data_IF_251600987418
#
_entry.id   IF_251600987418
#
_cell.length_a   1.000
_cell.length_b   1.000
_cell.length_c   1.000
_cell.angle_alpha   90.00
_cell.angle_beta   90.00
_cell.angle_gamma   90.00
#
_symmetry.space_group_name_H-M   'P 1'
#
loop_
_entity.id
_entity.type
_entity.pdbx_description
1 polymer ?
#
# COMPACT_ATOMS: atom_id res chain seq x y z
N UNK A 1 56.27 -36.67 -41.28
CA UNK A 1 55.99 -35.39 -40.74
C UNK A 1 54.46 -35.31 -41.62
N UNK A 2 53.19 -35.82 -40.71
CA UNK A 2 52.30 -36.09 -40.86
C UNK A 2 50.94 -35.04 -40.53
N UNK A 3 50.20 -34.02 -41.19
CA UNK A 3 49.70 -32.64 -41.24
C UNK A 3 48.39 -33.27 -39.89
N UNK A 4 48.04 -33.46 -39.11
CA UNK A 4 46.65 -33.28 -38.64
C UNK A 4 45.58 -32.28 -38.80
N UNK A 5 43.92 -32.45 -39.52
CA UNK A 5 43.27 -31.22 -39.12
C UNK A 5 42.98 -30.99 -38.54
N UNK A 6 42.82 -29.58 -38.47
CA UNK A 6 42.12 -28.89 -37.10
C UNK A 6 40.76 -29.12 -37.03
N UNK A 7 39.70 -29.81 -35.73
CA UNK A 7 38.87 -29.95 -35.73
C UNK A 7 38.21 -28.67 -35.49
N UNK A 8 36.88 -28.37 -36.47
CA UNK A 8 35.89 -27.06 -36.59
C UNK A 8 34.95 -26.89 -35.40
N UNK A 9 35.03 -25.81 -34.18
CA UNK A 9 34.21 -26.30 -32.92
C UNK A 9 32.84 -26.38 -33.66
N UNK A 10 31.46 -27.04 -33.15
CA UNK A 10 30.19 -26.60 -33.46
C UNK A 10 29.67 -25.71 -33.56
N UNK A 11 29.10 -24.56 -34.50
CA UNK A 11 28.56 -23.20 -34.43
C UNK A 11 27.62 -23.31 -33.11
N UNK A 12 27.52 -22.72 -32.23
CA UNK A 12 26.59 -22.05 -31.48
C UNK A 12 25.13 -21.64 -32.00
N UNK A 13 24.40 -22.48 -31.99
CA UNK A 13 23.39 -22.38 -32.59
C UNK A 13 22.30 -21.02 -31.66
N UNK A 14 22.43 -19.83 -32.46
CA UNK A 14 21.20 -18.81 -31.72
C UNK A 14 19.96 -19.49 -31.48
N UNK A 15 19.98 -19.46 -30.12
CA UNK A 15 18.17 -19.46 -29.77
C UNK A 15 17.54 -18.22 -30.79
N UNK A 16 16.44 -18.83 -31.47
CA UNK A 16 15.66 -17.72 -31.92
C UNK A 16 14.93 -16.99 -31.01
N UNK A 17 14.91 -15.43 -30.81
CA UNK A 17 14.27 -14.89 -29.96
C UNK A 17 12.99 -14.75 -29.77
N UNK A 18 12.04 -14.76 -29.05
CA UNK A 18 10.88 -14.96 -28.77
C UNK A 18 10.02 -13.89 -29.84
N UNK A 19 8.95 -14.46 -30.92
CA UNK A 19 8.66 -13.93 -31.95
C UNK A 19 7.56 -12.89 -31.83
N UNK A 20 7.27 -12.04 -32.35
CA UNK A 20 6.05 -11.09 -32.19
C UNK A 20 5.09 -11.38 -31.78
N UNK A 21 4.67 -12.98 -32.09
CA UNK A 21 3.02 -13.34 -31.46
C UNK A 21 3.47 -14.02 -29.54
N UNK A 22 4.52 -14.22 -29.59
CA UNK A 22 4.70 -14.57 -27.88
C UNK A 22 4.67 -13.02 -27.46
N UNK A 23 5.81 -11.94 -28.05
CA UNK A 23 5.39 -10.74 -27.06
C UNK A 23 3.95 -10.45 -27.12
N UNK A 24 3.35 -10.58 -27.98
CA UNK A 24 1.92 -9.77 -27.41
C UNK A 24 1.12 -10.62 -26.79
N UNK A 25 1.08 -12.37 -26.82
CA UNK A 25 0.65 -12.86 -25.77
C UNK A 25 0.98 -12.79 -24.50
N UNK A 26 2.30 -12.35 -24.02
CA UNK A 26 3.01 -12.19 -22.93
C UNK A 26 2.48 -10.73 -22.53
N UNK A 27 2.38 -9.74 -22.87
CA UNK A 27 1.75 -8.61 -23.16
C UNK A 27 -0.17 -8.35 -22.03
N UNK A 28 -0.34 -9.32 -23.40
CA UNK A 28 -1.97 -9.21 -23.38
C UNK A 28 -2.28 -10.13 -21.95
N UNK A 29 -1.41 -11.34 -21.43
CA UNK A 29 -1.50 -11.81 -20.26
C UNK A 29 -0.86 -10.96 -18.96
N UNK A 30 0.06 -10.49 -18.85
CA UNK A 30 0.48 -9.11 -18.05
C UNK A 30 -0.58 -7.73 -17.89
N UNK A 31 -1.37 -7.68 -19.26
CA UNK A 31 -2.33 -6.29 -18.88
C UNK A 31 -3.34 -6.88 -18.21
N UNK A 32 -3.68 -8.32 -18.64
CA UNK A 32 -5.00 -8.78 -17.40
C UNK A 32 -4.68 -8.95 -16.10
N UNK A 33 -3.31 -9.58 -15.90
CA UNK A 33 -3.39 -10.09 -14.11
C UNK A 33 -3.24 -8.34 -13.76
N UNK A 34 -2.68 -7.24 -14.20
CA UNK A 34 -2.61 -5.93 -13.87
C UNK A 34 -3.97 -5.49 -13.59
N UNK A 35 -5.24 -5.68 -14.62
CA UNK A 35 -6.61 -5.61 -14.78
C UNK A 35 -6.94 -6.41 -13.77
N UNK A 36 -7.13 -7.30 -13.17
CA UNK A 36 -7.40 -8.16 -12.24
C UNK A 36 -7.04 -7.72 -10.64
N UNK A 37 -6.05 -7.50 -10.89
CA UNK A 37 -5.61 -7.15 -9.57
C UNK A 37 -6.10 -5.82 -8.72
N UNK A 38 -5.93 -4.57 -9.99
CA UNK A 38 -7.01 -3.35 -9.73
C UNK A 38 -8.72 -3.66 -9.42
N UNK A 39 -8.97 -4.56 -10.11
CA UNK A 39 -10.22 -5.06 -9.89
C UNK A 39 -10.74 -5.38 -8.49
N UNK A 40 -9.54 -6.22 -8.20
CA UNK A 40 -9.53 -6.95 -6.70
C UNK A 40 -9.36 -5.77 -6.00
N UNK A 41 -8.71 -5.07 -5.41
CA UNK A 41 -8.40 -3.69 -4.91
C UNK A 41 -9.52 -2.95 -4.71
N UNK A 42 -9.97 -2.59 -5.88
CA UNK A 42 -11.14 -1.64 -5.85
C UNK A 42 -12.36 -2.15 -5.23
N UNK A 43 -12.13 -3.64 -5.59
CA UNK A 43 -13.46 -4.10 -4.97
C UNK A 43 -13.13 -4.09 -3.69
N UNK A 44 -12.05 -4.70 -2.84
CA UNK A 44 -12.15 -4.65 -1.13
C UNK A 44 -12.49 -3.09 -1.03
N UNK A 45 -11.96 -2.23 -1.00
CA UNK A 45 -11.96 -0.92 -0.93
C UNK A 45 -13.61 -0.51 -1.02
N UNK A 46 -14.31 -0.68 -2.22
CA UNK A 46 -15.70 -0.77 -2.49
C UNK A 46 -16.45 -1.29 -1.30
N UNK A 47 -16.32 -2.35 -1.13
CA UNK A 47 -16.98 -3.31 0.30
C UNK A 47 -16.55 -2.83 1.64
N UNK A 48 -15.40 -2.01 1.62
CA UNK A 48 -15.00 -1.34 3.03
C UNK A 48 -16.05 -0.25 3.24
N UNK A 49 -16.04 0.37 2.00
CA UNK A 49 -16.95 2.05 2.35
C UNK A 49 -18.15 1.75 1.74
N UNK A 50 -18.85 -0.01 1.32
CA UNK A 50 -20.19 0.20 1.11
C UNK A 50 -20.82 -0.82 2.87
N UNK A 51 -19.79 -1.30 3.35
CA UNK A 51 -19.48 -1.65 4.61
C UNK A 51 -20.14 -0.31 5.97
N UNK A 52 -19.26 0.55 5.75
CA UNK A 52 -19.29 2.00 6.71
C UNK A 52 -20.74 2.17 6.30
N UNK A 53 -20.97 2.52 4.80
CA UNK A 53 -22.33 3.30 4.00
C UNK A 53 -23.65 2.54 4.98
N UNK A 54 -23.19 1.14 4.95
CA UNK A 54 -24.85 -0.01 5.68
C UNK A 54 -24.87 0.34 6.88
N UNK A 55 -23.75 0.56 7.94
CA UNK A 55 -23.75 0.35 9.58
C UNK A 55 -23.76 2.12 9.61
N UNK A 56 -24.76 2.78 9.23
CA UNK A 56 -24.54 4.31 9.82
C UNK A 56 -24.00 5.24 8.79
N UNK A 57 -23.31 4.98 8.36
CA UNK A 57 -22.25 6.11 7.40
C UNK A 57 -23.77 6.71 6.64
N UNK A 58 -23.86 6.46 5.82
CA UNK A 58 -24.93 7.12 5.25
C UNK A 58 -25.90 8.52 5.68
N UNK A 59 -26.01 8.25 7.21
CA UNK A 59 -26.91 9.23 7.69
C UNK A 59 -25.63 10.21 8.09
N UNK A 60 -24.90 9.79 7.82
CA UNK A 60 -23.57 10.89 8.11
C UNK A 60 -23.17 11.97 7.66
N UNK A 61 -24.25 12.35 6.33
CA UNK A 61 -24.07 13.65 5.68
C UNK A 61 -25.05 14.81 5.27
N UNK A 62 -25.99 14.66 6.92
CA UNK A 62 -27.15 16.17 7.19
C UNK A 62 -26.29 17.23 7.19
N UNK A 63 -24.74 17.15 7.86
CA UNK A 63 -24.15 18.56 8.01
C UNK A 63 -23.16 18.85 7.09
N UNK A 64 -22.29 19.87 6.90
CA UNK A 64 -21.19 20.01 6.08
C UNK A 64 -19.99 19.42 7.25
N UNK A 65 -19.85 19.75 8.40
CA UNK A 65 -19.05 18.78 9.51
C UNK A 65 -19.13 17.72 9.50
N UNK A 66 -20.46 16.74 9.64
CA UNK A 66 -20.59 15.44 9.11
C UNK A 66 -19.92 14.65 8.15
N UNK A 67 -20.16 15.72 6.85
CA UNK A 67 -19.67 15.22 5.36
C UNK A 67 -18.11 15.01 5.02
N UNK A 68 -17.45 15.90 6.04
CA UNK A 68 -16.15 16.15 5.84
C UNK A 68 -15.29 14.88 6.57
N UNK A 69 -15.84 14.89 7.89
CA UNK A 69 -15.86 13.60 8.85
C UNK A 69 -15.78 12.66 8.18
N UNK A 70 -17.00 12.19 7.05
CA UNK A 70 -16.93 11.28 6.28
C UNK A 70 -16.25 10.53 5.55
N UNK A 71 -15.81 11.68 4.88
CA UNK A 71 -15.25 11.73 4.19
C UNK A 71 -13.69 11.35 4.35
N UNK A 72 -13.08 11.85 5.63
CA UNK A 72 -11.88 11.63 6.63
C UNK A 72 -12.17 9.83 6.79
N UNK A 73 -13.09 9.54 7.75
CA UNK A 73 -13.33 7.94 7.60
C UNK A 73 -13.03 7.25 6.18
N UNK A 74 -14.08 8.04 5.48
CA UNK A 74 -13.38 6.86 4.01
C UNK A 74 -12.37 6.69 3.55
N UNK A 75 -11.39 7.73 3.48
CA UNK A 75 -9.91 7.71 3.43
C UNK A 75 -9.66 7.33 4.04
N UNK A 76 -9.71 6.96 5.71
CA UNK A 76 -8.96 5.72 6.66
C UNK A 76 -9.44 4.67 6.18
N UNK A 77 -10.33 3.82 5.68
CA UNK A 77 -10.95 2.73 5.31
C UNK A 77 -9.92 2.23 3.95
N UNK A 78 -10.26 2.98 2.86
CA UNK A 78 -9.45 2.63 1.65
C UNK A 78 -8.04 2.86 2.20
N UNK A 79 -7.03 3.74 2.77
CA UNK A 79 -5.58 3.92 2.95
C UNK A 79 -5.54 2.36 4.27
N UNK A 80 -6.04 2.03 5.18
CA UNK A 80 -6.06 0.89 5.80
C UNK A 80 -6.21 -0.51 5.01
N UNK A 81 -7.28 -0.22 3.86
CA UNK A 81 -7.44 -1.32 3.08
C UNK A 81 -5.76 -1.53 2.45
N UNK A 82 -5.54 -0.81 1.92
CA UNK A 82 -4.29 -0.76 1.15
C UNK A 82 -3.10 -1.15 2.09
N UNK A 83 -3.30 -0.78 3.40
CA UNK A 83 -2.52 -1.49 4.10
C UNK A 83 -2.50 -2.96 4.37
N UNK A 84 -3.17 -3.58 4.74
CA UNK A 84 -3.88 -4.66 4.67
C UNK A 84 -3.73 -5.75 3.02
N UNK A 85 -3.48 -5.35 2.51
CA UNK A 85 -3.41 -5.84 1.26
C UNK A 85 -1.44 -6.20 0.66
N UNK A 86 -0.96 -4.94 1.14
CA UNK A 86 0.70 -4.09 1.15
C UNK A 86 0.98 -5.94 2.04
N UNK A 87 0.51 -6.26 3.20
CA UNK A 87 0.91 -7.06 4.40
C UNK A 87 0.31 -8.91 3.68
N UNK A 88 -0.61 -8.38 2.98
CA UNK A 88 -1.12 -9.46 2.73
C UNK A 88 0.36 -10.24 1.51
N UNK A 89 0.19 -9.20 0.67
CA UNK A 89 1.47 -9.16 -0.17
C UNK A 89 2.46 -9.54 -0.17
N UNK A 90 3.10 -9.46 1.19
CA UNK A 90 4.26 -9.36 2.16
C UNK A 90 4.58 -10.83 2.14
N UNK A 91 3.48 -11.65 3.01
CA UNK A 91 3.29 -12.90 3.26
C UNK A 91 3.78 -13.76 2.51
N UNK A 92 3.79 -13.85 1.20
CA UNK A 92 4.58 -14.54 0.61
C UNK A 92 3.08 -16.20 0.30
N UNK A 93 2.03 -15.66 0.89
CA UNK A 93 1.37 -17.00 0.33
C UNK A 93 1.20 -17.89 -0.50
N UNK A 94 1.56 -18.67 -0.62
CA UNK A 94 1.46 -19.47 -1.81
C UNK A 94 0.71 -19.91 -2.77
N UNK A 95 -0.40 -19.67 -2.54
CA UNK A 95 -1.83 -19.37 -3.29
C UNK A 95 -1.49 -18.04 -4.23
N UNK A 96 -1.08 -16.86 -3.78
CA UNK A 96 -1.01 -15.85 -4.27
C UNK A 96 0.36 -15.84 -4.86
N UNK A 97 1.31 -16.24 -4.68
CA UNK A 97 2.64 -16.06 -5.27
C UNK A 97 2.59 -16.72 -6.40
N UNK A 98 1.99 -18.27 -6.56
CA UNK A 98 1.27 -18.70 -7.91
C UNK A 98 0.84 -17.85 -8.62
N UNK A 99 0.01 -17.20 -8.42
CA UNK A 99 -0.95 -16.27 -9.06
C UNK A 99 -0.33 -15.10 -10.27
N UNK A 100 0.20 -14.46 -9.29
CA UNK A 100 0.84 -12.67 -9.84
C UNK A 100 2.33 -13.27 -9.95
N UNK A 101 2.97 -14.14 -9.07
CA UNK A 101 4.16 -13.73 -9.31
C UNK A 101 5.09 -12.78 -7.93
N UNK A 102 5.96 -13.66 -7.35
CA UNK A 102 6.73 -12.52 -6.31
C UNK A 102 7.47 -11.27 -7.07
N UNK A 103 7.89 -10.78 -7.54
CA UNK A 103 8.55 -9.68 -8.35
C UNK A 103 7.36 -8.79 -8.59
N UNK A 104 6.46 -9.44 -8.81
CA UNK A 104 5.16 -8.35 -9.18
C UNK A 104 3.91 -8.06 -7.95
N UNK A 105 4.27 -8.97 -6.77
CA UNK A 105 3.62 -9.22 -5.84
C UNK A 105 4.37 -7.72 -4.93
N UNK A 106 5.73 -7.74 -4.87
CA UNK A 106 7.18 -6.81 -4.39
C UNK A 106 6.37 -5.07 -4.90
N UNK A 107 6.36 -5.03 -6.72
CA UNK A 107 6.11 -4.30 -7.58
C UNK A 107 4.76 -3.52 -7.17
N UNK A 108 3.95 -4.32 -6.82
CA UNK A 108 2.19 -3.73 -6.57
C UNK A 108 2.44 -3.38 -4.86
N UNK A 109 3.63 -4.01 -4.12
CA UNK A 109 3.42 -3.41 -2.75
C UNK A 109 4.50 -1.70 -2.78
N UNK A 110 5.46 -1.94 -3.26
CA UNK A 110 5.69 -0.35 -3.36
C UNK A 110 5.11 0.71 -4.39
N UNK A 111 4.17 0.40 -5.25
CA UNK A 111 3.14 1.29 -5.57
C UNK A 111 2.21 1.59 -4.70
N UNK A 112 1.53 0.68 -4.03
CA UNK A 112 0.84 1.34 -3.20
C UNK A 112 1.03 1.65 -1.50
N UNK A 113 2.19 1.72 -0.84
CA UNK A 113 2.86 2.18 -0.06
C UNK A 113 2.76 3.93 -0.12
N UNK A 114 3.17 4.21 -0.95
CA UNK A 114 2.74 5.97 -1.00
C UNK A 114 1.47 6.50 -1.10
N UNK A 115 0.36 5.92 -2.28
CA UNK A 115 -1.04 6.30 -2.31
C UNK A 115 -1.76 5.61 -0.58
N UNK A 116 -0.73 4.37 0.43
CA UNK A 116 -1.96 4.40 1.76
C UNK A 116 -1.48 5.70 2.54
N UNK A 117 0.48 6.07 2.32
CA UNK A 117 0.99 7.03 3.46
C UNK A 117 -0.20 8.10 3.16
N UNK A 118 -0.69 8.66 1.71
CA UNK A 118 -1.42 9.81 1.19
C UNK A 118 -2.47 9.71 1.99
N UNK A 119 -3.50 8.76 1.76
CA UNK A 119 -4.56 8.33 2.33
C UNK A 119 -4.83 8.30 3.63
N UNK A 120 -4.23 7.87 4.16
CA UNK A 120 -3.86 8.01 6.01
C UNK A 120 -3.40 8.87 6.64
N UNK A 121 -2.60 10.20 5.96
CA UNK A 121 -2.61 11.49 6.12
C UNK A 121 -4.02 12.17 6.01
N UNK A 122 -4.33 12.26 4.91
CA UNK A 122 -5.58 12.94 4.54
C UNK A 122 -6.63 12.50 5.29
N UNK A 123 -7.08 10.94 6.02
CA UNK A 123 -7.77 10.72 6.75
C UNK A 123 -7.67 11.42 8.48
N UNK A 124 -5.89 11.54 8.54
CA UNK A 124 -6.05 12.15 10.10
C UNK A 124 -6.28 14.27 9.89
N UNK A 125 -5.90 14.60 8.68
CA UNK A 125 -6.09 15.91 8.24
C UNK A 125 -7.59 16.61 8.34
N UNK A 126 -8.51 15.49 7.82
CA UNK A 126 -9.37 15.86 7.38
C UNK A 126 -10.42 15.69 8.80
N UNK A 127 -10.37 14.69 9.67
CA UNK A 127 -11.00 14.39 10.83
C UNK A 127 -10.18 15.61 11.55
N UNK A 128 -9.50 15.98 11.65
CA UNK A 128 -9.14 17.38 12.39
C UNK A 128 -10.23 18.49 12.24
N UNK A 129 -10.20 18.74 10.48
CA UNK A 129 -11.06 19.95 10.26
C UNK A 129 -12.69 19.04 10.37
N UNK A 130 -12.90 18.00 10.13
CA UNK A 130 -14.75 17.80 10.79
C UNK A 130 -15.00 17.94 12.22
N UNK A 131 -14.05 17.44 13.24
CA UNK A 131 -14.10 17.69 14.42
C UNK A 131 -14.20 19.39 15.19
N UNK A 132 -13.24 19.76 14.09
CA UNK A 132 -12.66 21.17 14.83
C UNK A 132 -14.02 21.88 14.78
N UNK A 133 -14.61 21.53 13.13
CA UNK A 133 -15.72 22.00 12.41
C UNK A 133 -17.32 21.93 13.34
N UNK A 134 -17.08 20.63 13.80
CA UNK A 134 -18.17 20.15 15.38
C UNK A 134 -18.28 20.79 16.48
N UNK A 135 -16.92 20.86 16.66
CA UNK A 135 -16.20 21.77 18.27
C UNK A 135 -16.11 23.17 18.20
N UNK A 136 -16.11 23.59 17.12
CA UNK A 136 -16.13 25.59 16.40
C UNK A 136 -14.74 25.88 17.38
N UNK A 137 -13.00 24.80 16.73
CA UNK A 137 -12.13 25.50 17.04
C UNK A 137 -11.62 25.19 15.76
N UNK A 138 -10.32 25.75 15.44
CA UNK A 138 -9.52 25.65 14.39
C UNK A 138 -9.12 23.64 14.62
N UNK A 139 -8.51 23.28 13.45
CA UNK A 139 -8.05 21.97 13.08
C UNK A 139 -6.39 21.27 14.02
N UNK A 140 -5.73 22.64 14.55
CA UNK A 140 -4.61 22.57 14.84
C UNK A 140 -5.22 22.54 16.62
N UNK A 141 -5.73 23.32 17.36
CA UNK A 141 -6.15 23.35 18.71
C UNK A 141 -6.82 21.83 18.51
N UNK A 142 -7.24 21.39 17.46
CA UNK A 142 -8.30 20.08 17.92
C UNK A 142 -7.42 18.30 18.08
N UNK A 143 -6.37 18.76 17.91
CA UNK A 143 -4.72 18.01 18.20
C UNK A 143 -4.81 18.02 19.85
N UNK A 144 -4.73 18.53 20.49
CA UNK A 144 -4.74 18.46 22.06
C UNK A 144 -5.60 18.07 22.28
N UNK A 145 -7.19 18.58 22.56
CA UNK A 145 -8.41 17.36 22.58
C UNK A 145 -8.34 16.27 22.17
N UNK A 146 -7.65 15.85 21.12
CA UNK A 146 -7.81 14.35 20.27
C UNK A 146 -6.74 13.85 21.06
N UNK A 147 -5.28 13.97 21.51
CA UNK A 147 -4.60 13.33 22.04
C UNK A 147 -4.80 13.00 23.42
N UNK A 148 -5.76 13.96 24.31
CA UNK A 148 -6.41 13.50 25.20
C UNK A 148 -7.57 12.52 25.49
N UNK A 149 -7.87 11.79 24.27
CA UNK A 149 -8.63 9.98 24.41
C UNK A 149 -7.60 9.63 24.75
N UNK A 150 -8.00 7.73 25.52
CA UNK A 150 -7.29 7.39 25.67
C UNK A 150 -6.46 6.71 24.89
N UNK A 151 -6.58 6.24 23.31
CA UNK A 151 -6.20 5.11 22.48
C UNK A 151 -5.55 5.80 21.34
N UNK A 152 -6.38 7.70 21.31
CA UNK A 152 -5.78 8.34 20.06
C UNK A 152 -4.03 8.34 19.79
N UNK A 153 -3.83 8.93 21.17
CA UNK A 153 -1.96 8.83 20.97
C UNK A 153 -1.34 7.46 20.21
N UNK A 154 -2.07 6.59 20.53
CA UNK A 154 -1.35 4.94 19.79
C UNK A 154 -1.61 5.74 17.83
N UNK A 155 -2.99 6.16 17.80
CA UNK A 155 -3.01 6.32 16.77
C UNK A 155 -2.15 7.41 16.25
N UNK A 156 -1.32 8.28 16.30
CA UNK A 156 -0.34 9.77 15.90
C UNK A 156 0.56 8.72 16.31
N UNK A 157 1.33 8.02 17.26
CA UNK A 157 2.13 6.90 17.22
C UNK A 157 2.24 6.11 15.70
N UNK A 158 1.32 5.50 15.21
CA UNK A 158 1.57 4.83 14.22
C UNK A 158 1.36 5.46 13.12
N UNK A 159 0.79 6.45 12.80
CA UNK A 159 0.98 7.65 11.77
C UNK A 159 1.91 7.98 11.55
N UNK A 160 3.12 8.05 12.35
CA UNK A 160 4.43 8.61 12.56
C UNK A 160 5.37 7.33 12.43
N UNK A 161 5.34 5.93 12.72
CA UNK A 161 5.73 5.02 12.54
C UNK A 161 5.77 4.55 10.88
N UNK A 162 3.99 4.52 10.07
CA UNK A 162 4.36 4.45 9.15
C UNK A 162 4.92 5.62 8.09
N UNK A 163 5.03 6.46 8.44
CA UNK A 163 5.54 7.76 7.68
C UNK A 163 6.81 7.71 7.66
N UNK A 164 7.65 7.23 9.26
CA UNK A 164 8.74 7.01 8.76
C UNK A 164 9.70 5.15 8.13
N UNK A 165 8.17 4.40 8.11
CA UNK A 165 8.57 3.40 7.29
C UNK A 165 8.91 3.47 5.51
N UNK A 166 7.82 4.59 5.73
CA UNK A 166 7.85 4.83 3.86
C UNK A 166 9.02 6.08 3.58
N UNK A 167 9.14 6.76 4.26
CA UNK A 167 10.07 7.76 3.82
C UNK A 167 11.97 6.69 3.94
N UNK A 168 11.87 5.92 4.44
CA UNK A 168 13.31 5.54 4.68
C UNK A 168 13.09 4.40 3.48
N UNK A 169 11.68 3.71 3.02
CA UNK A 169 11.56 2.84 2.13
C UNK A 169 11.77 3.43 0.52
N UNK A 170 11.75 4.22 0.42
CA UNK A 170 12.00 5.77 -0.63
C UNK A 170 13.47 5.11 -1.19
N UNK A 171 13.48 4.97 -2.64
CA UNK A 171 14.50 4.33 -2.74
C UNK A 171 15.54 5.41 -3.19
N UNK A 172 15.43 6.39 -2.93
CA UNK A 172 16.63 7.62 -2.71
C UNK A 172 17.18 7.49 -1.22
N UNK A 173 16.69 7.19 -0.80
CA UNK A 173 17.14 7.07 1.28
C UNK A 173 17.46 5.39 1.37
N UNK A 174 16.67 4.74 1.00
CA UNK A 174 17.00 3.45 0.78
C UNK A 174 18.48 3.36 0.38
N UNK A 175 18.96 4.11 -0.92
CA UNK A 175 20.36 3.69 -1.22
C UNK A 175 21.47 4.62 0.03
N UNK A 176 21.10 5.01 0.99
CA UNK A 176 22.08 5.57 2.13
C UNK A 176 22.30 4.73 2.93
N UNK A 177 21.30 3.41 3.46
CA UNK A 177 21.39 2.81 4.52
C UNK A 177 21.51 1.10 4.28
N UNK A 178 22.37 0.54 5.49
CA UNK A 178 22.43 -1.08 5.17
C UNK A 178 20.96 -1.59 5.23
N UNK A 179 21.21 -2.82 4.40
CA UNK A 179 20.09 -3.95 4.65
C UNK A 179 19.25 -4.05 5.55
N UNK A 180 20.40 -4.21 6.53
CA UNK A 180 19.88 -4.61 7.92
C UNK A 180 19.21 -3.83 8.76
N UNK A 181 19.46 -2.37 8.82
CA UNK A 181 19.09 -0.83 9.22
C UNK A 181 17.90 -0.62 8.21
N UNK A 182 17.63 -0.96 7.10
CA UNK A 182 16.46 -1.17 6.34
C UNK A 182 15.28 -1.57 6.63
N UNK A 183 16.08 -2.80 7.25
CA UNK A 183 14.87 -4.20 7.39
C UNK A 183 14.49 -3.90 8.69
N UNK A 184 15.46 -3.72 9.50
CA UNK A 184 14.89 -3.69 11.27
C UNK A 184 14.07 -2.32 11.45
N UNK A 185 13.78 -0.65 10.26
CA UNK A 185 12.71 0.34 10.20
C UNK A 185 11.70 -0.56 9.58
N UNK A 186 11.75 -1.64 8.92
CA UNK A 186 10.40 -1.82 7.99
C UNK A 186 9.31 -3.00 9.34
N UNK A 187 10.33 -3.66 9.89
CA UNK A 187 9.68 -3.99 11.02
C UNK A 187 8.90 -3.33 12.17
N UNK A 188 8.73 -1.96 11.75
CA UNK A 188 7.94 -1.11 12.73
C UNK A 188 6.72 -1.04 12.26
N UNK A 189 6.59 -1.22 10.79
CA UNK A 189 5.37 -1.29 10.42
C UNK A 189 4.46 -1.92 11.23
N UNK A 190 4.69 -3.78 11.31
CA UNK A 190 4.02 -4.58 12.14
C UNK A 190 3.32 -3.36 13.89
N UNK A 191 4.60 -3.16 13.84
CA UNK A 191 4.06 -2.28 15.21
C UNK A 191 2.68 -1.15 14.99
N UNK A 192 3.31 -0.76 13.86
CA UNK A 192 2.19 1.24 13.93
C UNK A 192 0.85 0.05 13.29
N UNK A 193 0.91 -1.07 12.60
CA UNK A 193 -0.93 -1.69 12.30
C UNK A 193 -0.95 -1.95 13.55
N UNK A 194 -0.63 -2.78 14.81
CA UNK A 194 -0.48 -3.23 15.70
C UNK A 194 -0.97 -1.52 16.60
N UNK A 195 -0.23 -0.84 16.66
CA UNK A 195 -0.94 0.49 17.33
C UNK A 195 -2.34 1.30 16.89
N UNK A 196 -2.14 1.46 15.29
CA UNK A 196 -3.72 1.43 14.77
C UNK A 196 -4.97 0.84 15.10
N UNK A 197 -4.88 -0.56 15.91
CA UNK A 197 -5.91 -1.16 15.77
C UNK A 197 -6.71 -0.70 17.34
N UNK A 198 -6.43 0.07 18.07
CA UNK A 198 -7.21 0.40 19.42
C UNK A 198 -7.78 1.80 19.08
N UNK A 199 -7.55 2.29 18.02
CA UNK A 199 -7.94 4.11 17.83
C UNK A 199 -9.26 3.83 16.76
N UNK A 200 -10.69 4.29 17.58
CA UNK A 200 -11.63 4.36 17.21
C UNK A 200 -12.62 6.10 17.39
#
# INVERSE_FOLDING_TARGET
MTTEPATRAPFSRERPGPSGLDRRRQFARRARIADALATLLCASAAVAVALFLSYGGAHQFGTLADAVTSIGIIAGLIGTDFVLVMVVLAARIPIIDRSIGHDRAIALHRALGKPALYLLIAHGVVLLIGYGMSSGIDPISEIGPMLALPDMPLAFVALGLLILVVITSLVALRRRYSHELWHSVHLLSYLAVAFALPHQ
#
